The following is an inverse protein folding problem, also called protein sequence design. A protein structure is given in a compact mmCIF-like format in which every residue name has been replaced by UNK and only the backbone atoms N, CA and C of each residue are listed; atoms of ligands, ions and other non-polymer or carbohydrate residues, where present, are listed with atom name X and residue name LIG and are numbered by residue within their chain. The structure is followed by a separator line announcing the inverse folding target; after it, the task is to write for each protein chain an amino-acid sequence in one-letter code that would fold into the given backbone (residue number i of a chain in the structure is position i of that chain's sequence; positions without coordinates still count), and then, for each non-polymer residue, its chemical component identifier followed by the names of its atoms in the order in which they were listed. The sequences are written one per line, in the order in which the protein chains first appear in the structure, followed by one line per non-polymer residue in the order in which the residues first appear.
data_IF_465435715115
#
_entry.id   IF_465435715115
#
_cell.length_a   1.000
_cell.length_b   1.000
_cell.length_c   1.000
_cell.angle_alpha   90.00
_cell.angle_beta   90.00
_cell.angle_gamma   90.00
#
_symmetry.space_group_name_H-M   'P 1'
#
loop_
_entity.id
_entity.type
_entity.pdbx_description
1 polymer ?
#
# COMPACT_ATOMS: atom_id res chain seq x y z
N UNK A 1 -0.52 11.51 21.76
CA UNK A 1 -0.28 12.26 22.60
C UNK A 1 1.38 11.06 22.11
N UNK A 2 1.72 10.19 22.15
CA UNK A 2 2.75 9.56 22.19
C UNK A 2 3.35 9.98 21.03
N UNK A 3 3.23 9.88 19.35
CA UNK A 3 3.22 10.36 18.34
C UNK A 3 4.00 12.19 18.35
N UNK A 4 3.06 12.81 19.15
CA UNK A 4 4.01 14.17 19.26
C UNK A 4 4.84 14.31 20.06
N UNK A 5 4.92 13.44 21.62
CA UNK A 5 6.17 13.00 21.93
C UNK A 5 7.69 12.69 21.64
N UNK A 6 7.37 12.00 20.11
CA UNK A 6 8.72 11.65 20.06
C UNK A 6 8.78 12.59 18.81
N UNK A 7 8.09 13.12 18.22
CA UNK A 7 7.97 14.66 17.03
C UNK A 7 9.54 15.70 17.97
N UNK A 8 8.79 15.98 18.82
CA UNK A 8 9.10 16.77 19.85
C UNK A 8 10.75 16.20 20.07
N UNK A 9 10.85 15.11 20.57
CA UNK A 9 11.96 14.19 21.28
C UNK A 9 13.02 14.19 19.64
N UNK A 10 12.79 14.05 18.95
CA UNK A 10 13.26 13.95 17.45
C UNK A 10 13.93 15.88 17.44
N UNK A 11 13.13 16.45 17.72
CA UNK A 11 13.53 17.85 16.98
C UNK A 11 14.40 18.23 18.49
N UNK A 12 14.39 17.89 19.39
CA UNK A 12 15.18 18.39 20.96
C UNK A 12 16.85 17.67 20.14
N UNK A 13 16.61 16.49 19.90
CA UNK A 13 17.78 15.76 19.49
C UNK A 13 18.42 16.46 17.91
N UNK A 14 17.54 17.13 17.18
CA UNK A 14 18.39 17.92 15.93
C UNK A 14 18.69 16.95 15.13
N UNK A 15 17.17 15.31 15.51
CA UNK A 15 17.33 13.62 14.73
C UNK A 15 15.99 13.64 14.05
N UNK A 16 16.20 12.69 13.14
CA UNK A 16 15.12 11.94 12.46
C UNK A 16 13.94 11.30 13.74
N UNK A 17 13.00 10.88 13.36
CA UNK A 17 12.43 9.99 14.56
C UNK A 17 13.01 8.69 14.11
N UNK A 18 13.27 8.35 13.13
CA UNK A 18 14.33 7.03 12.70
C UNK A 18 15.60 6.63 13.07
N UNK A 19 16.35 7.45 13.32
CA UNK A 19 17.73 7.58 13.77
C UNK A 19 17.32 7.12 15.04
N UNK A 20 16.48 8.22 16.12
CA UNK A 20 16.08 7.46 17.04
C UNK A 20 15.73 6.07 17.34
N UNK A 21 14.89 5.51 16.53
CA UNK A 21 14.14 4.45 16.65
C UNK A 21 15.72 3.15 16.38
N UNK A 22 16.75 3.27 16.07
CA UNK A 22 17.56 2.73 15.69
C UNK A 22 18.29 2.49 13.97
N UNK A 23 17.90 3.83 13.42
CA UNK A 23 18.28 4.22 12.13
C UNK A 23 17.68 3.22 11.23
N UNK A 24 18.44 3.58 9.45
CA UNK A 24 17.92 3.14 8.42
C UNK A 24 17.80 1.81 8.15
N UNK A 25 17.17 0.77 8.04
CA UNK A 25 17.36 -0.53 8.06
C UNK A 25 17.11 -0.96 6.38
N UNK A 26 16.68 -0.20 5.51
CA UNK A 26 16.33 0.47 4.12
C UNK A 26 16.66 1.70 3.93
N UNK A 27 16.97 1.55 2.43
CA UNK A 27 17.39 2.85 1.31
C UNK A 27 15.79 3.80 1.48
N UNK A 28 14.62 3.11 1.09
CA UNK A 28 13.51 3.37 0.93
C UNK A 28 12.56 2.67 1.21
N UNK A 29 11.17 3.10 1.80
CA UNK A 29 10.12 2.52 1.88
C UNK A 29 8.96 2.30 0.53
N UNK A 30 8.66 0.67 0.14
CA UNK A 30 8.08 0.45 -0.71
C UNK A 30 6.45 1.18 -0.67
N UNK A 31 5.32 1.63 -1.49
CA UNK A 31 4.33 2.48 -1.16
C UNK A 31 3.52 1.41 -2.27
N UNK A 32 2.35 1.13 -1.83
CA UNK A 32 1.23 0.77 -3.11
C UNK A 32 0.02 2.19 -2.90
N UNK A 33 -0.36 2.18 -4.27
CA UNK A 33 -1.15 3.27 -4.22
C UNK A 33 -2.65 2.41 -4.75
N UNK A 34 -3.90 3.38 -4.59
CA UNK A 34 -5.11 3.04 -5.20
C UNK A 34 -5.80 3.54 -6.67
N UNK A 35 -6.01 2.77 -7.42
CA UNK A 35 -6.65 2.54 -8.43
C UNK A 35 -8.04 2.07 -8.52
N UNK A 36 -8.76 2.96 -8.62
CA UNK A 36 -9.69 2.59 -9.18
C UNK A 36 -10.49 3.32 -10.49
N UNK A 37 -12.35 2.65 -10.76
CA UNK A 37 -12.55 3.53 -12.09
C UNK A 37 -14.39 2.73 -11.54
N UNK A 38 -15.17 3.68 -12.09
CA UNK A 38 -16.46 2.94 -12.26
C UNK A 38 -16.36 1.83 -13.33
N UNK A 39 -15.75 1.34 -14.13
CA UNK A 39 -15.88 0.11 -14.86
C UNK A 39 -14.19 -0.51 -14.20
N UNK A 40 -14.37 -1.60 -14.96
CA UNK A 40 -13.21 -2.40 -14.98
C UNK A 40 -12.02 -1.97 -16.10
N UNK A 41 -12.87 -1.46 -17.15
CA UNK A 41 -11.63 -0.84 -17.79
C UNK A 41 -11.15 0.37 -17.35
N UNK A 42 -11.78 1.28 -16.69
CA UNK A 42 -11.43 2.40 -16.74
C UNK A 42 -10.27 2.44 -14.68
N UNK A 43 -10.88 0.95 -14.31
CA UNK A 43 -9.98 0.58 -12.79
C UNK A 43 -8.00 0.47 -13.88
N UNK A 44 -8.49 -0.34 -15.02
CA UNK A 44 -6.99 -0.99 -15.48
C UNK A 44 -6.30 0.29 -15.66
N UNK A 45 -7.07 1.46 -16.66
CA UNK A 45 -6.23 2.49 -16.90
C UNK A 45 -5.61 3.55 -16.12
N UNK A 46 -6.80 3.52 -15.08
CA UNK A 46 -5.53 3.95 -14.53
C UNK A 46 -5.09 3.33 -13.48
N UNK A 47 -4.51 2.21 -13.45
CA UNK A 47 -3.59 1.58 -12.90
C UNK A 47 -2.44 1.46 -13.99
N UNK A 48 -2.45 1.54 -15.02
CA UNK A 48 -1.69 1.85 -16.06
C UNK A 48 -0.61 2.58 -16.07
N UNK A 49 -1.81 4.29 -15.72
CA UNK A 49 -1.19 5.66 -15.18
C UNK A 49 -0.11 5.56 -14.34
N UNK A 50 -0.39 5.12 -13.05
CA UNK A 50 0.08 4.90 -12.13
C UNK A 50 1.35 3.62 -11.87
N UNK A 51 1.51 2.57 -12.93
CA UNK A 51 2.11 1.84 -13.36
C UNK A 51 3.30 2.96 -14.35
N UNK A 52 3.41 4.12 -15.41
CA UNK A 52 4.45 5.34 -15.64
C UNK A 52 4.69 5.71 -14.57
N UNK A 53 3.93 6.10 -13.90
CA UNK A 53 4.41 7.14 -12.71
C UNK A 53 5.17 6.15 -11.46
N UNK A 54 5.42 5.05 -11.98
CA UNK A 54 6.83 4.16 -11.34
C UNK A 54 5.97 3.48 -10.04
N UNK A 55 4.66 3.08 -9.93
CA UNK A 55 4.14 2.42 -9.00
C UNK A 55 4.30 1.07 -9.19
N UNK A 56 4.74 -0.11 -8.34
CA UNK A 56 4.78 -1.23 -8.74
C UNK A 56 3.37 -2.04 -7.93
N UNK A 57 3.07 -1.94 -7.05
CA UNK A 57 2.29 -2.06 -6.16
C UNK A 57 1.14 -1.76 -6.76
N UNK A 58 -0.18 -2.05 -6.91
CA UNK A 58 -1.41 -1.42 -6.82
C UNK A 58 -2.88 -1.72 -6.34
N UNK A 59 -3.03 -1.37 -5.54
CA UNK A 59 -4.61 -1.69 -5.15
C UNK A 59 -5.79 -1.15 -5.90
N UNK A 60 -6.16 -2.70 -6.86
CA UNK A 60 -7.21 -2.16 -7.54
C UNK A 60 -9.00 -2.83 -7.37
N UNK A 61 -9.61 -1.70 -7.52
CA UNK A 61 -11.02 -1.57 -6.78
C UNK A 61 -11.30 -1.41 -8.04
N UNK A 62 -13.13 -1.64 -8.53
CA UNK A 62 -14.32 -1.48 -9.34
C UNK A 62 -15.05 -1.27 -8.86
N UNK A 63 -15.96 -0.16 -9.62
CA UNK A 63 -17.27 0.68 -9.32
C UNK A 63 -18.21 -0.69 -9.23
N UNK A 64 -19.71 -0.39 -8.48
CA UNK A 64 -20.02 -1.63 -8.59
C UNK A 64 -21.79 -0.83 -9.04
N UNK A 65 -22.77 -0.90 -9.55
CA UNK A 65 -23.90 -0.85 -9.53
C UNK A 65 -24.43 -0.23 -8.31
N UNK A 66 -25.26 1.02 -7.95
CA UNK A 66 -25.67 1.65 -6.69
C UNK A 66 -24.57 1.98 -5.92
N UNK A 67 -24.74 1.97 -4.63
CA UNK A 67 -23.29 2.48 -3.93
C UNK A 67 -22.39 2.58 -4.03
N UNK A 68 -21.68 3.66 -4.06
CA UNK A 68 -20.00 4.09 -4.27
C UNK A 68 -19.82 3.51 -2.85
N UNK A 69 -18.07 2.54 -2.83
CA UNK A 69 -17.95 1.65 -1.44
C UNK A 69 -16.71 2.51 -1.44
N UNK A 70 -15.95 2.23 -0.45
CA UNK A 70 -15.16 2.94 0.21
C UNK A 70 -13.87 2.79 -0.84
N UNK A 71 -12.94 3.54 -1.45
CA UNK A 71 -12.13 3.85 -2.43
C UNK A 71 -12.53 3.47 -3.96
N UNK A 72 -13.78 3.42 -4.01
CA UNK A 72 -14.47 3.53 -5.57
C UNK A 72 -15.72 4.71 -5.33
N UNK A 73 -15.89 5.10 -6.80
CA UNK A 73 -16.90 5.69 -6.98
C UNK A 73 -18.42 4.59 -7.29
N UNK A 74 -20.10 5.15 -6.72
CA UNK A 74 -21.14 3.92 -7.21
C UNK A 74 -21.27 4.25 -9.02
N UNK A 75 -21.93 3.37 -9.46
CA UNK A 75 -22.26 3.62 -10.67
C UNK A 75 -23.52 3.59 -10.68
N UNK A 76 -24.38 4.48 -11.76
CA UNK A 76 -25.51 4.12 -11.62
C UNK A 76 -26.50 3.00 -12.22
N UNK A 77 -27.26 2.83 -11.52
CA UNK A 77 -28.24 1.39 -12.05
C UNK A 77 -28.95 0.28 -11.23
N UNK A 78 -28.11 0.50 -9.60
CA UNK A 78 -28.43 -0.41 -8.76
C UNK A 78 -28.98 -1.65 -8.96
N UNK A 79 -29.31 -2.30 -7.97
CA UNK A 79 -29.67 -3.60 -8.55
C UNK A 79 -31.11 -4.04 -8.89
N UNK A 80 -31.61 -3.99 -10.03
CA UNK A 80 -33.39 -4.50 -10.36
C UNK A 80 -33.32 -5.67 -9.54
N UNK A 81 -34.83 -5.67 -8.94
CA UNK A 81 -35.57 -6.90 -7.90
C UNK A 81 -34.63 -7.04 -6.87
N UNK A 82 -33.37 -6.07 -6.11
CA UNK A 82 -32.96 -6.82 -5.29
C UNK A 82 -33.71 -5.60 -3.59
N UNK A 83 -33.86 -6.72 -2.34
CA UNK A 83 -33.90 -5.81 -1.43
C UNK A 83 -33.74 -4.40 -1.08
N UNK A 84 -31.96 -3.89 -1.31
CA UNK A 84 -31.70 -3.01 -1.32
C UNK A 84 -31.11 -2.42 -3.15
N UNK A 85 -32.06 -1.73 -3.86
CA UNK A 85 -31.72 -1.39 -4.93
C UNK A 85 -30.60 -0.84 -5.47
N UNK A 86 -30.28 0.03 -4.34
CA UNK A 86 -29.10 1.17 -4.15
C UNK A 86 -28.10 0.74 -3.48
N UNK A 87 -28.28 -0.97 -2.65
CA UNK A 87 -27.36 -1.39 -2.07
C UNK A 87 -26.31 -1.64 -2.45
N UNK A 88 -25.56 -2.74 -1.70
CA UNK A 88 -24.39 -3.51 -1.84
C UNK A 88 -24.65 -5.08 -2.18
N UNK A 89 -24.56 -5.46 -3.51
CA UNK A 89 -24.92 -6.99 -3.63
C UNK A 89 -23.05 -7.85 -3.84
N UNK A 90 -23.53 -8.51 -2.34
CA UNK A 90 -22.12 -9.62 -2.38
C UNK A 90 -21.82 -10.59 -3.60
N UNK A 91 -23.05 -10.95 -4.02
CA UNK A 91 -22.98 -12.16 -5.42
C UNK A 91 -22.74 -11.49 -6.89
N UNK A 92 -23.06 -10.14 -7.16
CA UNK A 92 -22.69 -9.64 -7.76
C UNK A 92 -20.80 -9.22 -7.51
N UNK A 93 -20.58 -8.64 -6.83
CA UNK A 93 -19.19 -8.56 -5.95
C UNK A 93 -17.85 -9.92 -5.96
N UNK A 94 -18.96 -11.31 -5.94
CA UNK A 94 -18.17 -12.59 -6.12
C UNK A 94 -17.97 -12.89 -7.56
N UNK A 95 -18.34 -12.59 -8.47
CA UNK A 95 -18.61 -12.79 -9.64
C UNK A 95 -17.20 -11.88 -10.52
N UNK A 96 -17.62 -10.69 -10.25
CA UNK A 96 -17.02 -9.30 -11.02
C UNK A 96 -15.66 -9.03 -10.34
N UNK A 97 -15.67 -9.35 -9.15
CA UNK A 97 -13.81 -9.29 -8.35
C UNK A 97 -13.03 -9.92 -9.55
N UNK A 98 -13.17 -11.41 -9.72
CA UNK A 98 -12.63 -12.45 -10.34
C UNK A 98 -12.42 -11.57 -11.56
N UNK A 99 -12.89 -11.53 -12.35
CA UNK A 99 -12.99 -10.73 -13.53
C UNK A 99 -12.42 -9.30 -14.00
N UNK A 100 -12.16 -8.61 -13.15
CA UNK A 100 -11.10 -7.69 -12.75
C UNK A 100 -9.58 -7.66 -12.66
N UNK A 101 -9.42 -8.65 -11.91
CA UNK A 101 -7.96 -9.54 -12.25
C UNK A 101 -7.61 -10.32 -12.82
N UNK A 102 -8.32 -11.11 -13.85
CA UNK A 102 -8.01 -11.50 -14.90
C UNK A 102 -7.99 -10.68 -15.95
N UNK A 103 -8.83 -9.45 -16.08
CA UNK A 103 -8.09 -7.91 -17.23
C UNK A 103 -7.12 -7.51 -17.10
N UNK A 104 -6.91 -7.37 -15.57
CA UNK A 104 -5.82 -6.34 -15.09
C UNK A 104 -4.06 -7.78 -15.51
N UNK A 105 -4.57 -9.07 -15.66
CA UNK A 105 -3.41 -9.37 -15.81
C UNK A 105 -3.26 -9.87 -17.08
N UNK A 106 -4.20 -9.84 -17.81
CA UNK A 106 -3.51 -10.16 -18.95
C UNK A 106 -3.11 -8.29 -19.65
N UNK A 107 -4.02 -7.31 -19.53
CA UNK A 107 -3.28 -5.44 -20.00
C UNK A 107 -2.11 -5.49 -19.54
N UNK A 108 -1.88 -5.71 -17.58
CA UNK A 108 -1.22 -5.09 -16.85
C UNK A 108 0.18 -6.26 -16.65
N UNK A 109 0.29 -7.10 -17.13
CA UNK A 109 1.26 -8.03 -16.92
C UNK A 109 1.53 -8.80 -15.69
N UNK A 110 2.18 -9.25 -15.62
CA UNK A 110 2.56 -10.39 -14.50
C UNK A 110 3.75 -9.82 -13.51
N UNK A 111 4.29 -8.52 -13.65
CA UNK A 111 5.28 -7.85 -12.52
C UNK A 111 4.71 -7.25 -11.80
N UNK A 112 3.70 -6.76 -12.25
CA UNK A 112 3.10 -5.59 -11.02
C UNK A 112 2.58 -5.98 -9.90
N UNK A 113 2.51 -5.79 -8.66
CA UNK A 113 2.32 -6.51 -7.53
C UNK A 113 0.68 -6.08 -7.30
N UNK A 114 -0.24 -6.69 -7.28
CA UNK A 114 -1.82 -6.18 -7.63
C UNK A 114 -2.30 -6.80 -5.98
N UNK A 115 -3.19 -5.24 -5.44
CA UNK A 115 -3.85 -6.00 -4.35
C UNK A 115 -5.46 -5.78 -4.17
N UNK A 116 -5.96 -5.98 -3.17
CA UNK A 116 -7.54 -5.96 -3.66
C UNK A 116 -7.97 -6.12 -2.06
N UNK A 117 -8.83 -4.64 -1.56
CA UNK A 117 -9.87 -4.71 -0.40
C UNK A 117 -10.51 -4.67 -0.55
N UNK A 118 -11.43 -5.76 0.20
CA UNK A 118 -12.90 -6.62 0.29
C UNK A 118 -13.60 -5.60 1.41
N UNK A 119 -13.10 -4.44 2.46
CA UNK A 119 -13.39 -3.66 3.70
C UNK A 119 -14.39 -4.23 4.24
N UNK A 120 -14.24 -5.67 4.87
CA UNK A 120 -15.08 -6.59 6.30
C UNK A 120 -16.04 -6.51 5.29
N UNK A 121 -16.29 -6.41 4.03
CA UNK A 121 -18.04 -6.94 3.67
C UNK A 121 -18.63 -8.82 3.92
N UNK A 122 -17.89 -9.16 3.86
CA UNK A 122 -17.61 -10.77 3.82
C UNK A 122 -17.98 -11.60 5.07
N UNK A 123 -18.63 -12.39 4.71
CA UNK A 123 -18.72 -13.97 5.37
C UNK A 123 -17.76 -14.53 5.54
N UNK A 124 -16.85 -15.08 6.72
CA UNK A 124 -16.13 -16.02 6.28
C UNK A 124 -16.16 -17.23 5.01
N UNK A 125 -17.02 -18.11 4.95
CA UNK A 125 -17.36 -18.59 3.73
C UNK A 125 -17.47 -18.01 2.29
N UNK A 126 -17.64 -17.18 2.07
CA UNK A 126 -17.76 -15.87 1.33
C UNK A 126 -16.25 -15.69 0.68
N UNK A 127 -15.65 -15.15 2.40
CA UNK A 127 -14.29 -15.08 2.04
C UNK A 127 -13.39 -15.85 1.21
N UNK A 128 -13.47 -16.87 1.87
CA UNK A 128 -13.05 -18.61 0.70
C UNK A 128 -13.44 -18.69 -0.39
N UNK A 129 -14.47 -18.12 -0.66
CA UNK A 129 -14.94 -17.91 -2.46
C UNK A 129 -14.23 -17.48 -3.06
N UNK A 130 -13.85 -16.01 -2.21
CA UNK A 130 -13.20 -15.10 -3.00
C UNK A 130 -12.25 -15.34 -3.51
N UNK A 131 -10.77 -15.82 -2.17
CA UNK A 131 -9.60 -15.50 -1.79
C UNK A 131 -9.52 -17.54 -3.08
N UNK A 132 -10.13 -18.19 -3.27
CA UNK A 132 -10.11 -19.15 -3.98
C UNK A 132 -10.37 -18.86 -5.71
N UNK A 133 -11.17 -17.83 -5.78
CA UNK A 133 -11.29 -17.63 -6.98
C UNK A 133 -10.34 -16.45 -7.71
N UNK A 134 -9.70 -16.13 -6.84
CA UNK A 134 -8.44 -14.79 -6.81
C UNK A 134 -7.20 -15.74 -6.90
N UNK A 135 -6.87 -16.91 -7.13
CA UNK A 135 -6.14 -17.83 -6.91
C UNK A 135 -4.58 -17.96 -7.99
N UNK A 136 -5.39 -17.60 -9.14
CA UNK A 136 -5.03 -17.86 -10.68
C UNK A 136 -4.18 -16.66 -10.89
N UNK A 137 -4.47 -14.98 -10.09
CA UNK A 137 -4.44 -14.03 -9.91
C UNK A 137 -2.70 -13.39 -9.84
N UNK A 138 -2.43 -14.48 -8.73
CA UNK A 138 -1.22 -14.05 -7.67
C UNK A 138 -1.04 -12.41 -6.92
N UNK A 139 -2.23 -12.21 -6.24
CA UNK A 139 -2.40 -11.05 -5.86
C UNK A 139 -1.06 -11.06 -4.69
N UNK A 140 -0.47 -9.66 -4.14
CA UNK A 140 0.24 -9.48 -3.15
C UNK A 140 -0.47 -9.77 -2.33
N UNK A 141 -1.62 -9.22 -1.97
CA UNK A 141 -2.50 -9.95 -0.67
C UNK A 141 -3.95 -9.34 -1.01
N UNK A 142 -4.86 -10.22 -0.38
CA UNK A 142 -6.54 -9.93 0.05
C UNK A 142 -6.09 -9.09 1.34
N UNK A 143 -7.16 -7.75 1.34
CA UNK A 143 -6.98 -7.00 2.40
C UNK A 143 -8.72 -7.29 3.12
N UNK A 144 -8.19 -7.24 4.66
CA UNK A 144 -9.83 -7.30 5.17
C UNK A 144 -10.96 -7.87 4.30
N UNK A 145 -10.90 -9.45 4.11
CA UNK A 145 -11.66 -10.26 3.86
C UNK A 145 -12.69 -10.81 4.32
N UNK A 146 -12.73 -10.29 6.01
CA UNK A 146 -13.81 -10.40 6.98
C UNK A 146 -13.68 -9.18 8.15
N UNK A 147 -15.08 -8.73 9.09
CA UNK A 147 -14.94 -7.87 9.48
C UNK A 147 -14.03 -8.37 11.17
N UNK A 148 -13.73 -7.58 11.88
CA UNK A 148 -12.99 -7.62 12.96
C UNK A 148 -13.55 -8.54 13.61
N UNK A 149 -14.87 -8.74 14.26
CA UNK A 149 -15.38 -9.40 14.81
C UNK A 149 -15.36 -10.97 14.22
N UNK A 150 -15.04 -11.23 13.16
CA UNK A 150 -14.69 -13.02 12.85
C UNK A 150 -13.09 -12.72 12.58
N UNK A 151 -12.49 -11.96 12.76
CA UNK A 151 -10.94 -12.34 12.73
C UNK A 151 -10.73 -14.17 13.08
N UNK A 152 -11.36 -14.67 14.53
CA UNK A 152 -11.30 -15.90 14.23
C UNK A 152 -11.57 -16.85 13.11
N UNK A 153 -11.88 -16.61 12.13
CA UNK A 153 -12.34 -17.17 10.85
C UNK A 153 -11.39 -16.90 9.85
N UNK A 154 -10.28 -16.10 9.99
CA UNK A 154 -9.25 -15.98 9.26
C UNK A 154 -8.42 -17.03 8.61
N UNK A 155 -7.91 -18.02 10.03
CA UNK A 155 -7.45 -19.06 9.26
C UNK A 155 -8.04 -20.21 8.33
N UNK A 156 -9.58 -20.21 8.64
CA UNK A 156 -10.37 -20.82 7.58
C UNK A 156 -9.87 -20.40 5.96
N UNK A 157 -10.25 -19.10 6.17
CA UNK A 157 -9.47 -18.35 4.85
C UNK A 157 -8.23 -18.73 4.50
N UNK A 158 -7.57 -18.38 5.50
CA UNK A 158 -5.87 -18.40 4.76
C UNK A 158 -5.64 -19.84 4.33
N UNK A 159 -6.39 -20.94 4.80
CA UNK A 159 -5.94 -22.44 4.35
C UNK A 159 -6.23 -23.20 3.10
N UNK A 160 -7.53 -22.13 2.93
CA UNK A 160 -8.49 -22.01 1.59
C UNK A 160 -7.54 -22.40 0.33
N UNK A 161 -6.96 -20.78 0.58
CA UNK A 161 -6.43 -20.84 -1.12
C UNK A 161 -5.03 -19.89 -0.55
N UNK A 162 -3.97 -19.91 -1.48
CA UNK A 162 -2.29 -19.60 -1.12
C UNK A 162 -2.04 -18.55 -1.50
N UNK A 163 -3.47 -17.78 -1.56
CA UNK A 163 -3.54 -15.96 -1.28
C UNK A 163 -3.33 -15.36 0.12
N UNK A 164 -2.10 -14.51 -0.06
CA UNK A 164 -1.84 -13.94 0.75
C UNK A 164 -2.97 -12.97 1.71
N UNK A 165 -3.20 -13.28 3.14
CA UNK A 165 -4.10 -12.46 3.63
C UNK A 165 -3.36 -11.33 4.54
N UNK A 166 -4.30 -10.05 4.21
CA UNK A 166 -3.53 -8.42 4.98
C UNK A 166 -4.70 -8.23 5.93
N UNK A 167 -4.95 -8.08 6.94
CA UNK A 167 -5.68 -7.17 7.81
C UNK A 167 -5.27 -6.55 9.15
N UNK A 168 -6.23 -5.82 9.76
CA UNK A 168 -5.83 -5.11 10.92
C UNK A 168 -6.14 -3.86 11.14
N UNK A 169 -6.48 -3.15 10.13
CA UNK A 169 -6.93 -1.69 9.77
C UNK A 169 -7.30 -1.31 10.99
N UNK A 170 -8.19 -2.02 11.36
CA UNK A 170 -9.91 -1.35 12.39
C UNK A 170 -9.06 -1.96 14.09
N UNK A 171 -8.20 -2.37 13.67
CA UNK A 171 -7.26 -2.97 15.59
C UNK A 171 -6.74 -1.62 16.29
N UNK A 172 -7.10 -1.49 17.26
CA UNK A 172 -6.42 -0.65 18.04
C UNK A 172 -5.91 -0.90 19.46
N UNK A 173 -6.21 -1.78 19.71
CA UNK A 173 -4.73 -2.35 20.62
C UNK A 173 -3.83 -3.28 20.22
N UNK A 174 -2.65 -3.31 20.97
CA UNK A 174 -1.34 -3.94 20.97
C UNK A 174 -1.82 -5.86 21.05
N UNK A 175 -3.09 -6.15 22.02
CA UNK A 175 -3.36 -7.18 22.43
C UNK A 175 -3.92 -7.83 21.20
N UNK A 176 -5.22 -6.81 20.63
CA UNK A 176 -5.86 -7.71 19.71
C UNK A 176 -5.03 -8.24 17.95
N UNK A 177 -3.90 -6.87 17.99
CA UNK A 177 -2.74 -7.32 17.07
C UNK A 177 -2.10 -8.80 17.41
N UNK A 178 -1.99 -8.90 18.33
CA UNK A 178 -1.01 -10.33 19.17
C UNK A 178 -1.95 -11.41 19.39
N UNK A 179 -3.21 -10.76 19.16
CA UNK A 179 -4.33 -12.02 18.97
C UNK A 179 -4.29 -12.82 17.67
N UNK A 180 -4.26 -11.61 16.42
CA UNK A 180 -4.14 -11.85 14.95
C UNK A 180 -3.28 -12.59 14.60
N UNK A 181 -2.20 -12.30 15.13
CA UNK A 181 -0.71 -13.23 14.83
C UNK A 181 -1.06 -14.50 15.36
N UNK A 182 -1.30 -15.07 16.78
CA UNK A 182 -1.15 -16.24 17.20
C UNK A 182 -1.97 -16.75 16.67
N UNK A 183 -3.41 -15.96 16.22
CA UNK A 183 -4.72 -17.13 15.35
C UNK A 183 -4.00 -17.75 13.87
N UNK A 184 -2.95 -16.94 13.79
CA UNK A 184 -2.28 -17.56 12.41
C UNK A 184 -3.00 -17.50 10.76
N UNK A 185 -3.98 -16.48 11.01
CA UNK A 185 -5.04 -15.97 9.67
C UNK A 185 -4.39 -14.94 8.93
N UNK A 186 -3.37 -14.58 9.34
CA UNK A 186 -3.04 -13.18 8.60
C UNK A 186 -1.62 -13.50 8.17
N UNK A 187 -0.83 -12.66 6.78
CA UNK A 187 0.29 -12.97 6.53
C UNK A 187 0.86 -11.32 6.36
N UNK A 188 0.29 -10.40 6.51
CA UNK A 188 0.41 -9.22 6.69
C UNK A 188 -0.32 -8.35 7.63
N UNK A 189 0.34 -7.90 8.75
CA UNK A 189 -0.70 -6.83 9.99
C UNK A 189 -0.81 -5.68 8.94
N UNK A 190 -1.87 -5.07 8.71
CA UNK A 190 -1.89 -3.29 8.70
C UNK A 190 -2.56 -2.96 10.15
N UNK A 191 -1.59 -2.14 10.38
CA UNK A 191 -2.75 -1.35 12.00
C UNK A 191 -2.05 0.26 11.40
N UNK A 192 -3.09 1.01 12.09
CA UNK A 192 -2.97 2.50 11.58
C UNK A 192 -1.99 2.75 13.36
N UNK A 193 -0.65 3.02 13.14
CA UNK A 193 -0.02 3.50 14.37
C UNK A 193 -0.83 4.39 15.31
N UNK A 194 -1.71 5.39 14.77
CA UNK A 194 -2.21 6.27 15.68
C UNK A 194 -3.30 5.35 16.62
N UNK A 195 -4.12 4.78 15.99
CA UNK A 195 -4.97 3.93 16.94
C UNK A 195 -4.24 2.31 17.86
N UNK A 196 -3.34 2.16 17.76
CA UNK A 196 -2.70 1.37 18.42
C UNK A 196 -1.70 1.97 19.53
N UNK A 197 -1.92 2.96 19.08
CA UNK A 197 -1.31 3.97 21.00
C UNK A 197 -0.04 4.62 20.56
N UNK A 198 0.52 4.80 19.14
CA UNK A 198 1.61 5.69 18.32
C UNK A 198 2.89 4.60 18.31
N UNK A 199 4.12 5.40 18.10
CA UNK A 199 5.19 5.03 17.91
C UNK A 199 5.67 3.71 18.68
N UNK A 200 5.98 4.25 20.02
CA UNK A 200 6.49 3.02 21.30
C UNK A 200 5.74 1.66 20.92
N UNK A 201 4.39 1.86 20.81
CA UNK A 201 3.34 0.35 21.12
C UNK A 201 3.38 -0.15 19.20
N UNK A 202 3.76 0.14 18.48
CA UNK A 202 4.08 0.21 17.12
C UNK A 202 4.84 -1.00 16.99
N UNK A 203 4.87 -2.05 16.05
CA UNK A 203 5.74 -2.99 15.81
C UNK A 203 7.12 -2.49 15.64
N UNK A 204 8.22 -3.19 16.26
CA UNK A 204 9.73 -2.71 15.54
C UNK A 204 10.24 -4.39 15.77
N UNK A 205 11.11 -4.92 14.90
CA UNK A 205 11.37 -6.16 14.55
C UNK A 205 11.75 -6.30 12.98
N UNK A 206 12.90 -7.08 12.95
CA UNK A 206 13.36 -7.50 11.90
C UNK A 206 12.39 -7.84 10.76
N UNK A 207 12.09 -7.20 10.00
CA UNK A 207 11.40 -8.39 8.45
C UNK A 207 11.46 -9.37 8.33
N UNK A 208 12.61 -9.42 8.48
CA UNK A 208 13.34 -10.79 7.68
C UNK A 208 12.99 -12.37 8.97
N UNK A 209 13.05 -12.09 10.03
CA UNK A 209 12.58 -12.99 11.02
C UNK A 209 10.96 -13.73 11.65
N UNK A 210 10.50 -12.67 10.90
CA UNK A 210 8.80 -12.58 11.08
C UNK A 210 8.04 -13.61 10.06
N UNK A 211 7.60 -14.56 10.50
CA UNK A 211 6.75 -14.88 8.49
C UNK A 211 5.76 -14.35 8.98
N UNK A 212 4.76 -13.16 9.43
CA UNK A 212 4.57 -12.37 9.55
C UNK A 212 5.04 -10.57 8.72
N UNK A 213 4.34 -10.53 7.69
CA UNK A 213 4.85 -9.03 7.01
C UNK A 213 4.11 -7.51 7.94
N UNK A 214 4.43 -6.62 7.40
CA UNK A 214 3.78 -5.11 7.88
C UNK A 214 3.76 -4.19 7.17
N UNK A 215 2.57 -3.84 6.99
CA UNK A 215 2.31 -2.80 5.90
C UNK A 215 1.23 -1.61 6.96
N UNK A 216 1.66 -0.24 6.55
CA UNK A 216 1.65 1.03 7.46
C UNK A 216 0.60 1.73 6.48
N UNK A 217 -0.57 1.86 7.14
CA UNK A 217 -1.65 2.70 6.59
C UNK A 217 -1.07 4.22 6.40
N UNK A 218 -0.71 4.64 5.72
CA UNK A 218 -0.30 6.44 5.72
C UNK A 218 -1.62 6.76 4.71
N UNK A 219 -2.40 7.80 5.78
CA UNK A 219 -3.51 8.58 5.15
C UNK A 219 -2.61 9.90 4.98
N UNK A 220 -2.23 10.23 4.09
CA UNK A 220 -1.62 11.51 3.69
C UNK A 220 -2.79 12.84 3.36
N UNK A 221 -4.36 12.69 3.82
CA UNK A 221 -5.70 13.81 3.63
C UNK A 221 -5.28 14.56 5.08
N UNK A 222 -4.10 14.55 5.75
CA UNK A 222 -3.58 15.66 6.14
C UNK A 222 -1.83 16.05 6.50
N UNK A 223 -1.89 17.05 6.14
CA UNK A 223 -0.21 17.71 6.06
C UNK A 223 0.48 17.24 7.18
N UNK A 224 0.39 16.93 8.65
CA UNK A 224 0.44 16.48 9.92
C UNK A 224 0.11 15.04 9.69
N UNK A 225 -0.26 14.06 9.14
CA UNK A 225 -0.22 12.73 9.22
C UNK A 225 0.79 12.02 8.00
N UNK A 226 1.26 12.68 7.02
CA UNK A 226 2.38 11.90 6.24
C UNK A 226 3.61 12.16 7.09
N UNK A 227 3.99 12.86 7.90
CA UNK A 227 5.51 13.76 8.64
C UNK A 227 5.73 12.47 9.72
N UNK A 228 4.86 11.89 10.52
CA UNK A 228 5.01 10.86 11.63
C UNK A 228 5.36 9.39 10.74
N UNK A 229 4.90 9.32 9.87
CA UNK A 229 4.76 7.72 9.09
C UNK A 229 5.79 8.13 7.54
N UNK A 230 6.55 8.90 7.21
CA UNK A 230 7.59 9.26 6.23
C UNK A 230 8.28 10.24 6.73
N UNK A 231 8.82 10.19 7.91
CA UNK A 231 10.21 11.26 8.37
C UNK A 231 10.95 10.62 7.93
N UNK A 232 11.59 11.29 6.45
CA UNK A 232 12.39 10.91 5.59
C UNK A 232 11.78 12.34 4.46
N UNK A 233 13.60 13.18 4.53
CA UNK A 233 13.70 14.44 3.51
C UNK A 233 13.12 15.51 4.18
N UNK A 234 14.34 16.41 5.10
CA UNK A 234 14.82 17.84 5.40
C UNK A 234 16.55 18.08 4.53
N UNK A 235 16.90 18.91 4.35
CA UNK A 235 17.36 19.43 3.25
C UNK A 235 19.28 19.22 3.35
N UNK A 236 19.76 18.57 2.65
CA UNK A 236 21.05 18.97 2.13
C UNK A 236 21.07 18.64 0.42
N UNK A 237 22.30 19.22 0.32
CA UNK A 237 22.42 19.39 -1.24
C UNK A 237 22.13 18.04 -2.32
N UNK A 238 21.82 17.50 -2.86
CA UNK A 238 21.77 16.59 -3.84
C UNK A 238 20.43 15.43 -3.47
N UNK A 239 19.64 15.57 -3.29
CA UNK A 239 18.38 14.88 -2.85
C UNK A 239 17.56 14.73 -4.19
N UNK A 240 17.26 13.48 -4.67
CA UNK A 240 16.11 13.78 -5.63
C UNK A 240 14.88 13.78 -5.29
N UNK A 241 14.09 14.47 -5.71
CA UNK A 241 12.47 15.07 -5.23
C UNK A 241 11.93 14.02 -5.58
N UNK A 242 11.10 13.37 -4.68
CA UNK A 242 9.37 13.19 -5.30
C UNK A 242 8.59 13.87 -5.92
N UNK A 243 8.77 14.13 -6.77
CA UNK A 243 7.73 15.61 -7.73
C UNK A 243 6.73 15.11 -7.82
N UNK A 244 5.89 16.27 -6.95
CA UNK A 244 4.74 17.11 -7.02
C UNK A 244 3.90 15.70 -7.01
N UNK A 245 3.29 15.75 -6.10
CA UNK A 245 1.98 14.75 -5.86
C UNK A 245 1.03 16.16 -5.32
N UNK A 246 0.67 17.25 -5.86
CA UNK A 246 -0.26 18.11 -5.67
C UNK A 246 -2.25 17.87 -6.32
N UNK A 247 -2.76 18.04 -5.42
CA UNK A 247 -4.20 18.16 -5.85
C UNK A 247 -4.00 19.50 -7.44
N UNK A 248 -5.12 18.62 -8.47
CA UNK A 248 -5.35 19.23 -9.59
C UNK A 248 -4.55 19.26 -10.71
N UNK A 249 -4.73 18.76 -12.00
CA UNK A 249 -3.72 18.38 -12.83
C UNK A 249 -3.99 19.83 -13.66
N UNK A 250 -2.41 19.90 -14.11
CA UNK A 250 -1.93 20.57 -15.17
C UNK A 250 -0.80 20.43 -15.41
N UNK A 251 -0.17 19.81 -15.85
CA UNK A 251 1.04 20.16 -16.54
C UNK A 251 1.71 20.61 -18.00
N UNK A 252 2.25 21.63 -17.76
CA UNK A 252 3.00 22.39 -19.26
C UNK A 252 4.44 21.85 -19.42
N UNK A 253 4.91 21.90 -20.19
CA UNK A 253 6.60 21.32 -20.48
C UNK A 253 7.36 22.37 -20.36
N UNK A 254 8.51 22.48 -19.41
CA UNK A 254 9.52 23.11 -20.08
C UNK A 254 10.89 22.18 -19.48
N UNK A 255 11.74 22.21 -20.44
CA UNK A 255 13.41 21.59 -20.43
C UNK A 255 14.48 21.80 -19.40
N UNK A 256 15.17 21.21 -19.07
CA UNK A 256 15.91 22.16 -17.99
C UNK A 256 17.14 22.23 -19.26
N UNK A 257 17.59 23.45 -18.89
CA UNK A 257 18.91 23.89 -19.32
C UNK A 257 20.42 23.40 -18.77
N UNK A 258 21.35 23.07 -19.27
CA UNK A 258 22.78 22.45 -18.22
C UNK A 258 23.38 23.35 -17.48
N UNK A 259 23.82 23.07 -16.29
CA UNK A 259 24.81 23.62 -15.78
C UNK A 259 25.99 23.02 -15.76
N UNK A 260 26.97 23.07 -15.60
CA UNK A 260 27.77 22.60 -15.63
C UNK A 260 28.54 22.91 -14.35
N UNK A 261 29.40 21.89 -13.87
CA UNK A 261 29.99 21.41 -12.48
C UNK A 261 31.58 21.66 -12.81
N UNK A 262 32.32 22.84 -12.30
CA UNK A 262 34.11 22.72 -12.52
C UNK A 262 35.05 22.33 -11.54
N UNK A 263 35.37 20.82 -11.26
CA UNK A 263 35.91 20.00 -10.79
C UNK A 263 36.22 18.79 -10.79
N UNK A 264 37.34 18.88 -12.24
CA UNK A 264 37.98 17.54 -12.28
C UNK A 264 38.97 18.35 -12.87
N UNK A 265 40.32 17.87 -12.19
CA UNK A 265 42.29 18.06 -12.59
C UNK A 265 42.20 16.76 -13.52
N UNK A 266 42.52 17.11 -14.53
CA UNK A 266 42.94 15.80 -15.55
C UNK A 266 44.52 15.22 -14.68
N UNK A 267 44.88 14.03 -14.94
CA UNK A 267 45.70 13.41 -14.76
C UNK A 267 46.95 13.22 -15.63
N UNK A 268 48.10 13.43 -14.81
CA UNK A 268 49.53 13.58 -16.16
C UNK A 268 50.20 12.48 -16.07
N UNK A 269 51.10 12.54 -17.72
CA UNK A 269 51.22 11.52 -18.22
C UNK A 269 52.54 10.98 -17.92
N UNK A 270 52.47 9.91 -17.41
CA UNK A 270 54.11 9.09 -17.38
C UNK A 270 54.02 7.87 -17.89
N UNK A 271 55.13 8.32 -19.25
CA UNK A 271 56.42 7.15 -19.62
C UNK A 271 56.05 5.87 -19.59
N UNK A 272 56.97 5.72 -20.74
CA UNK A 272 56.91 4.31 -21.84
C UNK A 272 57.96 3.93 -20.66
N UNK A 273 58.61 2.67 -20.86
CA UNK A 273 60.27 1.49 -20.89
C UNK A 273 60.50 1.34 -22.10
N UNK A 274 61.64 2.18 -22.68
CA UNK A 274 62.05 1.13 -23.87
C UNK A 274 63.33 0.01 -23.08
N UNK A 275 63.32 -0.83 -23.99
CA UNK A 275 64.17 -2.41 -24.06
C UNK A 275 65.09 -2.14 -23.19
N UNK A 276 65.67 -3.43 -22.42
CA UNK A 276 66.63 -4.06 -22.41
C UNK A 276 66.60 -5.50 -22.78
#
# INVERSE_FOLDING_TARGET
MDMALWDIAGKRAGMPVHDLLGGLQRTAARCCTHAAGATVDASIDHAADLMERGYGHVRLQTGQPGLGAYGFPGTPGGYPGHPNPDGWDVHHYLRTAPALFAAARERLGADVELLHDVHSRLTGKQAVVLARSLEPYRLFFLEDPVAPEHYDRLPEVRAAAPVPIAAGEQVASVADAARLVQGGGVDLLRLHVSAVGGVQTAWHGPADVSPVGCVTDTCTRTPARAGASTSTSGPRPGSLRCRDCTSAGRCTSAAPTAASNPRERPPSPRGQPAAA
#
